data_IF_472481194674
#
_entry.id   IF_472481194674
#
_cell.length_a   1.000
_cell.length_b   1.000
_cell.length_c   1.000
_cell.angle_alpha   90.00
_cell.angle_beta   90.00
_cell.angle_gamma   90.00
#
_symmetry.space_group_name_H-M   'P 1'
#
loop_
_entity.id
_entity.type
_entity.pdbx_description
1 polymer ?
#
# COMPACT_ATOMS: atom_id res chain seq x y z
N UNK A 1 -12.51 24.58 23.13
CA UNK A 1 -12.29 22.84 23.42
C UNK A 1 -11.60 22.89 21.98
N UNK A 2 -10.38 22.83 22.62
CA UNK A 2 -9.39 22.12 21.59
C UNK A 2 -9.25 20.69 20.90
N UNK A 3 -9.87 20.29 20.00
CA UNK A 3 -9.85 18.93 19.58
C UNK A 3 -8.43 18.69 19.90
N UNK A 4 -7.56 17.65 20.84
CA UNK A 4 -6.20 16.56 20.50
C UNK A 4 -6.51 15.74 19.40
N UNK A 5 -5.80 16.52 18.49
CA UNK A 5 -5.61 15.15 17.19
C UNK A 5 -4.62 13.78 18.10
N UNK A 6 -5.27 13.14 17.48
CA UNK A 6 -4.42 11.37 18.16
C UNK A 6 -3.63 11.60 17.82
N UNK A 7 -2.86 10.46 18.07
CA UNK A 7 -1.17 10.29 18.62
C UNK A 7 -0.87 9.97 17.19
N UNK A 8 0.08 11.03 16.27
CA UNK A 8 0.85 10.82 15.19
C UNK A 8 1.74 9.99 15.74
N UNK A 9 2.05 9.04 15.67
CA UNK A 9 3.87 8.78 15.82
C UNK A 9 4.52 9.38 15.14
N UNK A 10 5.39 10.02 15.82
CA UNK A 10 6.65 11.19 16.10
C UNK A 10 7.73 10.57 15.08
N UNK A 11 7.26 10.35 13.97
CA UNK A 11 8.52 9.32 12.95
C UNK A 11 9.04 10.15 12.70
N UNK A 12 9.40 11.39 12.80
CA UNK A 12 10.51 13.03 12.60
C UNK A 12 11.83 12.39 12.53
N UNK A 13 12.35 11.72 11.78
CA UNK A 13 13.85 11.91 11.49
C UNK A 13 14.51 12.85 10.77
N UNK A 14 15.38 13.15 10.74
CA UNK A 14 16.23 14.10 10.19
C UNK A 14 16.25 13.98 8.50
N UNK A 15 15.96 12.65 8.50
CA UNK A 15 15.74 11.67 7.29
C UNK A 15 14.79 12.05 6.54
N UNK A 16 13.65 11.28 6.88
CA UNK A 16 12.34 11.45 6.48
C UNK A 16 11.96 13.06 6.16
N UNK A 17 10.93 13.23 5.05
CA UNK A 17 10.58 14.74 5.62
C UNK A 17 8.90 14.55 4.98
N UNK A 18 8.39 13.50 3.98
CA UNK A 18 7.15 13.38 4.30
C UNK A 18 6.83 11.72 4.44
N UNK A 19 5.57 11.95 5.75
CA UNK A 19 5.25 11.14 5.87
C UNK A 19 3.47 10.21 6.51
N UNK A 20 3.17 9.47 5.95
CA UNK A 20 1.42 9.44 5.79
C UNK A 20 1.64 8.16 6.58
N UNK A 21 0.65 8.02 7.49
CA UNK A 21 -0.38 7.47 8.12
C UNK A 21 -1.28 6.90 8.30
N UNK A 22 -1.77 5.84 7.98
CA UNK A 22 -2.80 5.12 8.89
C UNK A 22 -3.06 5.03 10.44
N UNK A 23 -3.69 5.62 11.27
CA UNK A 23 -3.51 5.61 12.47
C UNK A 23 -4.67 5.16 13.42
N UNK A 24 -5.05 4.11 14.62
CA UNK A 24 -6.33 4.31 15.22
C UNK A 24 -6.36 5.32 16.47
N UNK A 25 -6.82 6.35 15.94
CA UNK A 25 -6.39 7.10 17.45
C UNK A 25 -6.76 6.71 18.55
N UNK A 26 -7.92 5.59 18.96
CA UNK A 26 -8.96 5.21 19.79
C UNK A 26 -8.00 3.37 20.33
N UNK A 27 -7.53 3.17 19.26
CA UNK A 27 -7.39 1.45 19.65
C UNK A 27 -5.90 1.10 19.88
N UNK A 28 -4.54 2.47 19.79
CA UNK A 28 -3.11 2.66 19.64
C UNK A 28 -2.30 0.65 19.51
N UNK A 29 -2.81 0.35 18.54
CA UNK A 29 -2.25 -1.00 18.46
C UNK A 29 -2.01 -1.66 17.48
N UNK A 30 -2.47 -0.45 16.47
CA UNK A 30 -2.34 -0.70 14.74
C UNK A 30 -2.05 0.56 14.46
N UNK A 31 -1.21 0.17 13.74
CA UNK A 31 -0.14 1.78 13.08
C UNK A 31 0.20 1.65 11.59
N UNK A 32 0.05 2.03 10.40
CA UNK A 32 0.52 1.90 9.26
C UNK A 32 1.45 3.37 8.77
N UNK A 33 2.63 3.04 8.01
CA UNK A 33 3.53 4.28 7.77
C UNK A 33 4.26 4.29 6.57
N UNK A 34 3.41 5.41 5.77
CA UNK A 34 4.85 5.50 3.99
C UNK A 34 5.49 6.14 4.99
N UNK A 35 7.16 6.43 4.65
CA UNK A 35 8.18 7.58 5.20
C UNK A 35 8.35 7.61 3.79
N UNK A 36 8.53 9.29 2.91
CA UNK A 36 9.39 9.53 2.27
C UNK A 36 10.76 10.26 2.21
N UNK A 37 11.61 9.86 2.16
CA UNK A 37 13.39 10.65 2.06
C UNK A 37 13.09 11.79 1.61
N UNK A 38 13.83 12.89 1.95
CA UNK A 38 13.74 14.46 1.31
C UNK A 38 14.33 14.92 0.38
N UNK A 39 15.46 13.60 -0.28
CA UNK A 39 15.96 13.74 -1.81
C UNK A 39 14.79 13.24 -2.72
N UNK A 40 14.09 12.57 -2.61
CA UNK A 40 13.33 11.95 -3.69
C UNK A 40 12.11 12.85 -3.52
N UNK A 41 12.07 13.10 -5.04
CA UNK A 41 11.32 14.55 -5.71
C UNK A 41 9.66 13.69 -5.96
N UNK A 42 8.97 13.77 -4.63
CA UNK A 42 8.16 13.07 -4.83
C UNK A 42 6.41 13.97 -4.43
N UNK A 43 6.02 14.25 -5.24
CA UNK A 43 4.42 14.86 -4.78
C UNK A 43 3.46 14.44 -5.00
N UNK A 44 2.85 14.20 -3.58
CA UNK A 44 1.58 13.72 -3.19
C UNK A 44 0.27 13.99 -3.75
N UNK A 45 -0.74 13.21 -4.50
CA UNK A 45 -1.40 13.84 -4.80
C UNK A 45 -2.94 13.90 -3.74
N UNK A 46 -2.76 12.49 -3.66
CA UNK A 46 -3.79 11.38 -2.72
C UNK A 46 -3.83 10.97 -1.81
N UNK A 47 -4.81 10.73 -1.09
CA UNK A 47 -4.10 9.57 0.44
C UNK A 47 -5.41 8.92 0.68
N UNK A 48 -5.26 7.84 0.91
CA UNK A 48 -6.41 7.09 1.57
C UNK A 48 -6.02 6.12 2.76
N UNK A 49 -6.69 6.10 3.77
CA UNK A 49 -6.35 5.62 4.96
C UNK A 49 -7.16 4.58 5.83
N UNK A 50 -7.21 3.43 6.27
CA UNK A 50 -7.94 2.85 7.55
C UNK A 50 -8.05 3.35 8.56
N UNK A 51 -9.66 4.05 9.17
CA UNK A 51 -10.31 4.05 10.52
C UNK A 51 -8.78 3.08 11.84
N UNK A 52 -9.04 2.42 11.30
CA UNK A 52 -8.29 0.93 12.57
C UNK A 52 -6.60 1.12 12.28
N UNK A 53 -6.27 2.16 11.47
CA UNK A 53 -4.67 1.89 11.28
C UNK A 53 -4.25 1.08 10.12
N UNK A 54 -4.79 -0.18 9.48
CA UNK A 54 -4.32 -0.78 8.84
C UNK A 54 -3.67 -1.50 7.30
N UNK A 55 -3.96 -0.09 7.28
CA UNK A 55 -3.21 0.93 5.53
C UNK A 55 -3.26 2.21 5.39
N UNK A 56 -2.18 2.57 4.95
CA UNK A 56 -2.37 3.49 4.03
C UNK A 56 -1.78 3.58 2.57
N UNK A 57 -2.25 4.17 1.59
CA UNK A 57 -2.35 4.44 0.03
C UNK A 57 -2.32 6.04 -0.04
N UNK A 58 -0.82 6.18 -1.00
CA UNK A 58 -0.36 7.67 -1.22
C UNK A 58 -0.44 7.61 -2.81
N UNK A 59 -1.11 8.53 -2.86
CA UNK A 59 -0.75 8.97 -4.95
C UNK A 59 0.16 9.72 -5.02
N UNK A 60 0.71 9.58 -5.73
CA UNK A 60 2.10 11.11 -6.43
C UNK A 60 2.52 10.72 -7.32
N UNK A 61 2.95 11.84 -7.74
CA UNK A 61 4.09 12.34 -8.83
C UNK A 61 5.26 12.05 -8.57
N UNK A 62 5.87 10.70 -9.32
CA UNK A 62 7.37 10.43 -9.18
C UNK A 62 8.24 10.66 -10.08
N UNK A 63 8.81 11.61 -10.46
CA UNK A 63 9.73 11.72 -11.98
C UNK A 63 9.26 12.50 -13.13
N UNK A 64 8.25 12.50 -13.08
CA UNK A 64 6.55 12.79 -13.77
C UNK A 64 5.75 11.24 -14.29
N UNK A 65 6.10 10.24 -13.31
CA UNK A 65 5.12 9.29 -13.35
C UNK A 65 3.88 8.78 -12.57
N UNK A 66 2.87 9.12 -12.39
CA UNK A 66 2.05 8.62 -10.96
C UNK A 66 2.53 7.41 -10.78
N UNK A 67 2.61 7.62 -9.44
CA UNK A 67 2.28 6.14 -8.69
C UNK A 67 1.67 6.38 -7.54
N UNK A 68 1.43 4.84 -6.79
CA UNK A 68 0.69 4.68 -5.57
C UNK A 68 1.50 4.14 -4.77
N UNK A 69 1.69 4.16 -3.74
CA UNK A 69 2.67 3.85 -2.47
C UNK A 69 1.43 3.30 -1.51
N UNK A 70 1.75 1.92 -1.32
CA UNK A 70 0.71 1.14 -0.35
C UNK A 70 1.40 0.18 0.67
N UNK A 71 1.09 0.44 1.52
CA UNK A 71 1.27 -0.44 3.23
C UNK A 71 0.57 -0.71 3.92
N UNK A 72 0.12 -2.33 3.96
CA UNK A 72 -0.93 -2.69 4.49
C UNK A 72 -0.53 -3.51 5.56
N UNK A 73 -1.06 -3.81 6.47
CA UNK A 73 -1.07 -4.44 7.64
C UNK A 73 -2.27 -5.65 8.27
N UNK A 74 -2.25 -6.93 7.64
CA UNK A 74 -3.40 -7.94 7.81
C UNK A 74 -3.53 -8.29 8.90
N UNK A 75 -4.15 -7.92 10.01
CA UNK A 75 -3.97 -8.85 11.58
C UNK A 75 -4.40 -10.10 11.64
N UNK A 76 -3.91 -10.66 12.18
CA UNK A 76 -4.07 -12.75 13.17
C UNK A 76 -5.65 -12.81 13.28
N UNK A 77 -6.51 -12.14 12.85
CA UNK A 77 -8.12 -12.35 13.06
C UNK A 77 -8.67 -12.39 11.38
N UNK A 78 -9.24 -13.21 10.97
CA UNK A 78 -10.72 -13.11 9.34
C UNK A 78 -9.67 -12.03 8.73
N UNK A 79 -8.32 -12.33 8.42
CA UNK A 79 -7.01 -11.37 7.05
C UNK A 79 -8.09 -11.67 5.60
N UNK A 80 -8.31 -12.84 5.79
CA UNK A 80 -9.14 -12.91 4.47
C UNK A 80 -9.75 -12.41 3.56
N UNK A 81 -11.06 -11.92 4.22
CA UNK A 81 -12.07 -11.04 3.72
C UNK A 81 -11.43 -9.87 3.89
N UNK A 82 -10.68 -9.62 5.29
CA UNK A 82 -9.83 -7.76 5.27
C UNK A 82 -9.16 -7.66 3.48
N UNK A 83 -8.49 -8.49 3.42
CA UNK A 83 -7.14 -8.28 2.39
C UNK A 83 -7.64 -8.33 1.12
N UNK A 84 -8.68 -8.99 0.68
CA UNK A 84 -9.50 -9.15 -0.54
C UNK A 84 -10.12 -7.74 -0.78
N UNK A 85 -11.23 -7.07 0.47
CA UNK A 85 -11.71 -6.36 0.45
C UNK A 85 -10.31 -4.85 0.16
N UNK A 86 -9.04 -4.91 1.24
CA UNK A 86 -8.37 -4.11 0.77
C UNK A 86 -7.83 -3.74 -0.28
N UNK A 87 -7.40 -4.81 -0.66
CA UNK A 87 -7.24 -5.13 -2.58
C UNK A 87 -8.06 -4.31 -3.41
N UNK A 88 -9.36 -4.45 -3.48
CA UNK A 88 -10.43 -3.93 -4.16
C UNK A 88 -10.45 -2.95 -4.28
N UNK A 89 -10.22 -2.03 -2.69
CA UNK A 89 -9.95 -0.87 -2.63
C UNK A 89 -8.74 -0.32 -3.28
N UNK A 90 -7.36 -0.59 -2.98
CA UNK A 90 -6.40 -0.30 -3.55
C UNK A 90 -6.09 -0.65 -4.82
N UNK A 91 -6.70 -1.37 -6.03
CA UNK A 91 -7.17 -1.41 -7.00
C UNK A 91 -7.98 -0.06 -7.68
N UNK A 92 -9.03 0.28 -6.82
CA UNK A 92 -9.97 1.18 -7.60
C UNK A 92 -9.24 2.56 -7.38
N UNK A 93 -8.33 2.55 -6.43
CA UNK A 93 -7.28 3.55 -6.02
C UNK A 93 -6.00 4.02 -6.93
N UNK A 94 -5.53 2.62 -7.34
CA UNK A 94 -4.42 2.59 -8.38
C UNK A 94 -4.03 3.30 -9.52
N UNK A 95 -3.58 4.13 -9.81
CA UNK A 95 -3.93 4.74 -11.67
C UNK A 95 -2.91 3.68 -12.29
N UNK A 96 -1.61 4.19 -12.39
CA UNK A 96 -0.34 3.52 -12.84
C UNK A 96 0.45 2.64 -11.83
N UNK A 97 1.45 3.09 -11.67
CA UNK A 97 2.46 2.33 -10.73
C UNK A 97 2.21 1.94 -9.64
N UNK A 98 1.80 1.30 -9.04
CA UNK A 98 1.83 0.72 -7.53
C UNK A 98 3.43 -0.29 -7.07
N UNK A 99 3.79 0.12 -5.81
CA UNK A 99 4.40 0.42 -5.34
C UNK A 99 3.38 -0.79 -3.86
N UNK A 100 3.85 -2.23 -3.64
CA UNK A 100 2.91 -2.26 -2.34
C UNK A 100 3.68 -2.92 -1.42
N UNK A 101 4.01 -2.74 -0.19
CA UNK A 101 4.11 -3.35 0.97
C UNK A 101 3.57 -3.44 1.99
N UNK A 102 4.20 -4.06 2.92
CA UNK A 102 3.41 -4.15 4.55
C UNK A 102 3.81 -5.82 5.19
N UNK A 103 2.88 -6.16 5.82
CA UNK A 103 2.63 -7.08 6.94
C UNK A 103 1.27 -7.84 6.35
N UNK A 104 1.35 -9.09 5.52
CA UNK A 104 0.15 -9.57 5.05
C UNK A 104 -0.21 -10.66 6.13
N UNK A 105 0.61 -10.97 6.84
CA UNK A 105 0.73 -12.15 8.18
C UNK A 105 0.30 -13.51 7.31
N UNK A 106 0.86 -13.77 5.88
CA UNK A 106 0.62 -14.78 5.32
C UNK A 106 1.61 -15.57 5.10
N UNK A 107 1.29 -17.00 5.21
CA UNK A 107 2.78 -17.67 5.19
C UNK A 107 2.27 -17.94 3.32
N UNK A 108 3.99 -17.69 2.93
CA UNK A 108 4.55 -17.79 1.50
C UNK A 108 5.02 -18.82 1.11
N UNK A 109 4.53 -20.50 2.17
CA UNK A 109 4.78 -21.19 0.98
C UNK A 109 3.35 -22.21 1.60
N UNK A 110 3.43 -22.85 0.50
CA UNK A 110 2.46 -24.20 0.36
C UNK A 110 3.01 -25.46 0.67
N UNK A 111 2.11 -25.82 2.11
CA UNK A 111 2.56 -27.03 2.87
C UNK A 111 3.19 -26.93 4.51
N UNK A 112 3.17 -25.56 4.82
CA UNK A 112 3.13 -25.35 6.35
C UNK A 112 2.09 -24.98 6.95
N UNK A 113 0.64 -25.69 6.78
CA UNK A 113 -0.26 -25.00 7.69
C UNK A 113 -1.49 -23.80 7.47
N UNK A 114 -1.68 -23.61 6.62
CA UNK A 114 -3.65 -23.47 7.26
C UNK A 114 -4.70 -23.62 5.81
N UNK A 115 -5.40 -23.79 6.95
CA UNK A 115 -6.57 -23.98 6.17
C UNK A 115 -6.95 -23.23 4.52
N UNK A 116 -7.63 -24.06 3.37
CA UNK A 116 -8.32 -23.35 2.10
C UNK A 116 -8.59 -22.31 1.34
N UNK A 117 -8.87 -21.09 2.58
CA UNK A 117 -8.63 -19.84 1.88
C UNK A 117 -7.48 -19.36 1.73
N UNK A 118 -6.45 -19.32 2.70
CA UNK A 118 -4.94 -19.00 2.13
C UNK A 118 -4.44 -18.63 1.40
N UNK A 119 -4.60 -19.65 0.29
CA UNK A 119 -3.81 -20.21 -1.04
C UNK A 119 -4.35 -19.51 -2.31
N UNK A 120 -5.69 -19.36 -1.92
CA UNK A 120 -6.30 -18.69 -2.99
C UNK A 120 -6.31 -16.95 -3.39
N UNK A 121 -6.33 -16.49 -1.51
CA UNK A 121 -5.68 -15.06 -1.75
C UNK A 121 -4.20 -14.27 -2.14
N UNK A 122 -3.75 -15.88 -1.94
CA UNK A 122 -1.68 -15.42 -2.27
C UNK A 122 -1.74 -15.49 -3.50
N UNK A 123 -2.46 -16.23 -4.10
CA UNK A 123 -2.91 -16.69 -6.00
C UNK A 123 -3.55 -14.99 -6.07
N UNK A 124 -4.28 -14.99 -5.89
CA UNK A 124 -4.68 -13.57 -5.70
C UNK A 124 -4.00 -12.44 -6.03
N UNK A 125 -2.94 -12.09 -5.31
CA UNK A 125 -2.36 -11.05 -4.79
C UNK A 125 -0.79 -10.96 -5.78
N UNK A 126 -0.49 -12.47 -6.00
CA UNK A 126 0.44 -12.62 -6.99
C UNK A 126 -0.12 -12.40 -8.08
N UNK A 127 -1.28 -13.16 -8.99
CA UNK A 127 -1.58 -12.80 -10.05
C UNK A 127 -2.26 -11.40 -10.20
N UNK A 128 -2.52 -10.41 -9.16
CA UNK A 128 -2.55 -9.06 -9.41
C UNK A 128 -1.16 -8.46 -9.59
N UNK A 129 0.03 -8.93 -9.13
CA UNK A 129 1.08 -8.25 -8.89
C UNK A 129 1.59 -8.95 -10.47
N UNK A 130 1.76 -9.78 -10.60
CA UNK A 130 1.94 -10.10 -12.19
C UNK A 130 0.96 -9.67 -13.24
N UNK A 131 -0.26 -9.42 -13.33
CA UNK A 131 -1.22 -8.71 -14.06
C UNK A 131 -0.62 -6.98 -14.40
N UNK A 132 -0.89 -6.57 -13.00
CA UNK A 132 0.02 -5.35 -12.90
C UNK A 132 1.28 -4.41 -13.37
N UNK A 133 2.37 -6.01 -13.49
CA UNK A 133 3.59 -5.80 -13.92
C UNK A 133 3.72 -5.95 -15.55
N UNK A 134 2.83 -7.36 -15.63
CA UNK A 134 3.06 -7.31 -17.09
C UNK A 134 1.96 -6.20 -18.14
N UNK A 135 1.01 -5.49 -17.36
CA UNK A 135 0.64 -4.27 -18.00
C UNK A 135 1.39 -3.19 -18.05
N UNK A 136 2.20 -3.35 -17.02
CA UNK A 136 3.44 -1.97 -17.17
C UNK A 136 4.76 -1.99 -17.36
N UNK A 137 4.75 -3.24 -18.04
CA UNK A 137 5.77 -3.87 -19.38
C UNK A 137 5.61 -3.63 -20.31
N UNK A 138 4.07 -4.16 -20.83
CA UNK A 138 4.11 -3.40 -22.09
C UNK A 138 3.51 -1.85 -22.80
N UNK A 139 3.09 -0.99 -21.47
CA UNK A 139 2.89 0.06 -21.52
C UNK A 139 4.49 1.11 -21.65
N UNK A 140 5.82 -0.41 -20.90
CA UNK A 140 7.10 0.45 -21.17
C UNK A 140 7.26 0.27 -22.83
N UNK A 141 7.16 -0.65 -23.06
CA UNK A 141 7.44 -1.51 -24.49
C UNK A 141 6.33 -0.16 -25.62
N UNK A 142 5.28 -0.17 -25.27
CA UNK A 142 4.89 0.80 -26.40
C UNK A 142 5.24 2.50 -26.56
N UNK A 143 5.57 2.95 -25.39
CA UNK A 143 5.90 4.25 -25.14
C UNK A 143 7.29 4.16 -25.73
N UNK A 144 8.33 2.94 -25.87
CA UNK A 144 9.92 2.88 -26.68
C UNK A 144 9.70 2.94 -28.26
N UNK A 145 8.44 2.68 -28.42
CA UNK A 145 7.86 2.64 -29.67
C UNK A 145 6.73 3.61 -30.91
N UNK A 146 6.80 4.90 -30.29
CA UNK A 146 5.96 5.93 -30.89
C UNK A 146 7.40 6.66 -31.44
N UNK A 147 7.21 6.47 -32.84
CA UNK A 147 8.32 7.56 -33.68
C UNK A 147 7.42 9.03 -33.70
N UNK A 148 7.97 9.75 -33.47
CA UNK A 148 7.08 11.14 -34.09
C UNK A 148 6.74 11.77 -35.16
#
# INVERSE_FOLDING_TARGET
MRRESGSVPKLTNRISTQGYYGNNPDGKSKGTAILVHKSIPFLQTETETDSNGRYVFVKGSLLGQNITLANIYASNSKHGKFLKSTLKTLMSFTEEFLILGGDFNIALKPGVATSTGTSAILEQILLTIRHTLHIHRLRLHTLLHTPL
#
